data_IF_512543787336
#
_entry.id   IF_512543787336
#
_cell.length_a   1.000
_cell.length_b   1.000
_cell.length_c   1.000
_cell.angle_alpha   90.00
_cell.angle_beta   90.00
_cell.angle_gamma   90.00
#
_symmetry.space_group_name_H-M   'P 1'
#
loop_
_entity.id
_entity.type
_entity.pdbx_description
1 polymer ?
#
# COMPACT_ATOMS: atom_id res chain seq x y z
N UNK A 1 -8.14 -21.30 16.33
CA UNK A 1 -7.28 -21.61 15.45
C UNK A 1 -7.81 -20.97 14.26
N UNK A 2 -6.81 -20.45 13.20
CA UNK A 2 -7.28 -19.62 12.18
C UNK A 2 -7.32 -20.39 11.16
N UNK A 3 -8.16 -20.45 10.27
CA UNK A 3 -8.95 -21.14 9.41
C UNK A 3 -7.98 -21.05 8.47
N UNK A 4 -6.61 -22.06 7.70
CA UNK A 4 -6.29 -22.60 7.10
C UNK A 4 -7.00 -22.77 5.72
N UNK A 5 -6.44 -21.79 4.86
CA UNK A 5 -7.13 -22.55 3.40
C UNK A 5 -8.68 -21.29 3.44
N UNK A 6 -8.86 -19.54 3.11
CA UNK A 6 -10.01 -19.51 2.20
C UNK A 6 -9.73 -18.92 0.67
N UNK A 7 -9.21 -19.25 0.44
CA UNK A 7 -9.50 -19.23 -1.59
C UNK A 7 -11.51 -19.58 -1.80
N UNK A 8 -11.45 -18.27 -0.79
CA UNK A 8 -12.88 -18.07 -1.35
C UNK A 8 -13.18 -17.34 -2.50
N UNK A 9 -14.08 -17.99 -3.42
CA UNK A 9 -14.96 -17.13 -4.41
C UNK A 9 -15.58 -16.00 -3.91
N UNK A 10 -15.36 -14.89 -4.25
CA UNK A 10 -16.59 -13.73 -3.61
C UNK A 10 -17.02 -13.35 -4.92
N UNK A 11 -18.20 -12.83 -4.62
CA UNK A 11 -19.34 -12.38 -5.47
C UNK A 11 -19.36 -10.99 -5.13
N UNK A 12 -18.23 -9.71 -5.85
CA UNK A 12 -18.70 -8.26 -5.54
C UNK A 12 -19.80 -7.66 -5.78
N UNK A 13 -20.71 -7.35 -5.30
CA UNK A 13 -21.87 -6.59 -6.31
C UNK A 13 -21.53 -5.44 -6.21
N UNK A 14 -22.11 -5.07 -7.38
CA UNK A 14 -22.09 -3.77 -8.51
C UNK A 14 -23.35 -2.56 -8.50
N UNK A 15 -24.45 -4.05 -8.08
CA UNK A 15 -25.37 -2.76 -9.05
C UNK A 15 -26.64 -4.11 -8.33
N UNK A 16 -27.75 -4.04 -8.92
CA UNK A 16 -28.86 -5.25 -8.64
C UNK A 16 -28.28 -5.87 -9.82
N UNK A 17 -28.28 -5.93 -10.53
CA UNK A 17 -27.94 -7.21 -11.68
C UNK A 17 -26.68 -6.78 -12.33
N UNK A 18 -25.81 -5.89 -11.66
CA UNK A 18 -24.53 -6.09 -12.14
C UNK A 18 -23.31 -6.83 -10.55
N UNK A 19 -22.81 -8.02 -10.91
CA UNK A 19 -21.50 -8.29 -10.63
C UNK A 19 -20.49 -8.43 -10.81
N UNK A 20 -19.28 -8.64 -10.04
CA UNK A 20 -18.22 -9.22 -10.11
C UNK A 20 -17.55 -10.59 -9.41
N UNK A 21 -17.20 -11.84 -9.99
CA UNK A 21 -16.52 -12.93 -9.25
C UNK A 21 -15.01 -12.74 -9.15
N UNK A 22 -14.64 -12.74 -8.58
CA UNK A 22 -13.56 -12.83 -7.41
C UNK A 22 -13.14 -13.88 -7.19
N UNK A 23 -11.85 -14.49 -7.36
CA UNK A 23 -11.11 -15.14 -6.05
C UNK A 23 -9.60 -14.26 -5.30
N UNK A 24 -9.85 -14.68 -4.18
CA UNK A 24 -8.71 -13.75 -3.40
C UNK A 24 -7.41 -14.94 -3.20
N UNK A 25 -6.51 -15.02 -3.62
CA UNK A 25 -5.88 -15.77 -3.66
C UNK A 25 -4.34 -14.98 -2.39
N UNK A 26 -4.35 -16.10 -1.50
CA UNK A 26 -2.61 -15.82 -0.20
C UNK A 26 -1.55 -15.90 -0.96
N UNK A 27 -0.70 -15.49 -0.64
CA UNK A 27 0.72 -15.20 -1.39
C UNK A 27 1.38 -16.36 -1.15
N UNK A 28 1.19 -17.61 -0.86
CA UNK A 28 1.73 -19.18 -1.39
C UNK A 28 1.34 -19.62 -2.29
N UNK A 29 -0.63 -19.48 -2.65
CA UNK A 29 -0.85 -19.51 -4.01
C UNK A 29 -0.42 -18.75 -5.28
N UNK A 30 -0.13 -17.07 -4.61
CA UNK A 30 0.25 -16.89 -5.72
C UNK A 30 1.45 -17.17 -6.05
N UNK A 31 2.58 -17.48 -5.31
CA UNK A 31 4.19 -17.75 -5.16
C UNK A 31 3.78 -18.88 -5.96
N UNK A 32 2.95 -20.14 -5.85
CA UNK A 32 3.06 -21.26 -6.47
C UNK A 32 2.44 -21.05 -7.82
N UNK A 33 1.60 -20.36 -8.25
CA UNK A 33 0.73 -20.05 -9.78
C UNK A 33 2.36 -19.12 -10.42
N UNK A 34 3.40 -18.59 -9.76
CA UNK A 34 4.73 -17.96 -10.39
C UNK A 34 5.36 -19.10 -10.71
N UNK A 35 6.03 -20.21 -9.87
CA UNK A 35 6.83 -20.99 -10.12
C UNK A 35 6.53 -21.68 -10.91
N UNK A 36 5.35 -22.51 -11.16
CA UNK A 36 4.52 -23.11 -12.09
C UNK A 36 4.49 -22.65 -13.43
N UNK A 37 5.22 -21.31 -13.81
CA UNK A 37 4.85 -20.25 -14.70
C UNK A 37 3.38 -20.41 -15.33
N UNK A 38 2.69 -20.62 -14.53
CA UNK A 38 1.02 -20.81 -15.17
C UNK A 38 0.54 -19.50 -15.17
N UNK A 39 1.14 -18.14 -15.01
CA UNK A 39 1.17 -16.88 -15.39
C UNK A 39 1.97 -16.29 -15.72
N UNK A 40 1.55 -15.03 -16.64
CA UNK A 40 2.41 -14.24 -16.88
C UNK A 40 2.54 -12.88 -17.06
N UNK A 41 3.48 -12.03 -16.47
CA UNK A 41 2.92 -10.60 -16.46
C UNK A 41 2.54 -9.61 -17.76
N UNK A 42 1.79 -8.45 -16.92
CA UNK A 42 1.03 -8.22 -18.15
C UNK A 42 1.62 -6.19 -17.62
N UNK A 43 0.89 -5.34 -18.28
CA UNK A 43 1.39 -3.90 -17.99
C UNK A 43 -0.17 -3.76 -16.68
N UNK A 44 0.71 -3.52 -15.26
CA UNK A 44 -0.54 -3.18 -14.40
C UNK A 44 -1.77 -2.52 -14.54
N UNK A 45 -2.55 -3.24 -14.06
CA UNK A 45 -4.04 -2.35 -14.04
C UNK A 45 -3.93 -1.18 -12.44
N UNK A 46 -4.28 -0.16 -13.32
CA UNK A 46 -4.06 0.65 -12.05
C UNK A 46 -5.26 0.68 -11.15
N UNK A 47 -5.06 -0.05 -9.79
CA UNK A 47 -6.05 0.04 -8.95
C UNK A 47 -4.97 0.51 -7.52
N UNK A 48 -6.14 0.61 -6.16
CA UNK A 48 -5.06 1.29 -5.14
C UNK A 48 -4.62 0.17 -4.69
N UNK A 49 -3.55 0.16 -4.45
CA UNK A 49 -2.45 -0.66 -3.45
C UNK A 49 -2.11 -2.02 -4.66
N UNK A 50 -1.88 -1.85 -5.72
CA UNK A 50 -1.83 -2.70 -6.58
C UNK A 50 -0.13 -2.68 -7.25
N UNK A 51 0.55 -3.82 -7.48
CA UNK A 51 1.36 -3.57 -7.80
C UNK A 51 2.17 -4.33 -9.02
N UNK A 52 1.70 -5.49 -9.45
CA UNK A 52 1.85 -6.42 -10.73
C UNK A 52 0.34 -6.83 -10.69
N UNK A 53 0.36 -6.87 -12.73
CA UNK A 53 -0.78 -7.83 -12.87
C UNK A 53 -0.17 -9.04 -13.92
N UNK A 54 -0.87 -10.11 -13.67
CA UNK A 54 -0.57 -10.84 -14.12
C UNK A 54 -2.07 -11.81 -15.10
N UNK A 55 -1.93 -12.19 -16.07
CA UNK A 55 -2.67 -13.00 -16.78
C UNK A 55 -2.25 -14.69 -16.93
N UNK A 56 -3.07 -15.29 -16.43
CA UNK A 56 -3.42 -17.23 -16.60
C UNK A 56 -3.30 -17.58 -18.18
N UNK A 57 -2.84 -18.44 -18.01
CA UNK A 57 -3.14 -19.99 -19.36
C UNK A 57 -4.62 -19.53 -19.64
N UNK A 58 -5.41 -19.65 -18.58
CA UNK A 58 -7.07 -19.67 -18.96
C UNK A 58 -7.46 -18.06 -19.17
N UNK A 59 -6.56 -17.09 -19.19
CA UNK A 59 -7.03 -15.68 -19.78
C UNK A 59 -7.85 -14.87 -18.64
N UNK A 60 -7.39 -15.23 -17.58
CA UNK A 60 -7.88 -14.67 -15.73
C UNK A 60 -7.03 -13.72 -15.54
N UNK A 61 -7.24 -12.55 -14.97
CA UNK A 61 -6.30 -11.62 -14.72
C UNK A 61 -6.10 -11.58 -13.36
N UNK A 62 -5.05 -11.76 -12.58
CA UNK A 62 -4.72 -11.83 -11.28
C UNK A 62 -4.17 -10.21 -10.66
N UNK A 63 -4.46 -9.83 -9.85
CA UNK A 63 -4.03 -8.52 -9.19
C UNK A 63 -3.25 -8.30 -8.20
N UNK A 64 -1.88 -8.31 -7.96
CA UNK A 64 -1.03 -8.71 -7.05
C UNK A 64 -1.41 -7.36 -6.37
N UNK A 65 -0.82 -7.21 -4.79
CA UNK A 65 -1.26 -6.04 -4.24
C UNK A 65 0.40 -5.77 -3.61
N UNK A 66 0.85 -4.66 -2.50
CA UNK A 66 1.88 -4.34 -1.77
C UNK A 66 2.16 -5.25 -0.75
N UNK A 67 1.12 -6.17 -0.24
CA UNK A 67 1.32 -6.91 0.94
C UNK A 67 1.45 -8.32 0.43
N UNK A 68 1.50 -8.44 -0.81
CA UNK A 68 1.71 -9.80 -1.64
C UNK A 68 0.52 -10.82 -1.61
N UNK A 69 -0.77 -10.21 -1.31
CA UNK A 69 -1.97 -10.85 -1.42
C UNK A 69 -2.43 -10.95 -2.73
N UNK A 70 -3.21 -11.10 -3.67
CA UNK A 70 -3.90 -11.15 -4.68
C UNK A 70 -5.69 -11.52 -5.11
N UNK A 71 -5.89 -11.04 -6.07
CA UNK A 71 -7.16 -11.03 -6.66
C UNK A 71 -7.44 -11.29 -7.68
N UNK A 72 -7.98 -12.65 -7.77
CA UNK A 72 -7.96 -13.43 -9.50
C UNK A 72 -9.51 -13.45 -10.33
N UNK A 73 -9.60 -12.69 -11.05
CA UNK A 73 -11.01 -12.28 -11.72
C UNK A 73 -11.33 -13.48 -12.81
N UNK A 74 -12.12 -14.02 -12.48
CA UNK A 74 -12.24 -15.42 -13.71
C UNK A 74 -12.69 -14.41 -15.25
N UNK A 75 -13.30 -13.80 -15.92
CA UNK A 75 -13.26 -13.01 -16.48
C UNK A 75 -12.37 -11.95 -17.20
N UNK A 76 -12.62 -12.12 -18.53
CA UNK A 76 -11.28 -10.87 -19.26
C UNK A 76 -12.58 -9.32 -19.13
N UNK A 77 -14.06 -9.86 -19.50
CA UNK A 77 -14.83 -8.58 -19.38
C UNK A 77 -14.90 -7.91 -17.55
N UNK A 78 -14.60 -9.12 -16.69
CA UNK A 78 -14.43 -8.77 -15.15
C UNK A 78 -13.50 -7.00 -15.05
N UNK A 79 -12.56 -7.25 -16.14
CA UNK A 79 -11.68 -6.05 -15.75
C UNK A 79 -11.74 -5.01 -15.96
N UNK A 80 -12.51 -4.54 -16.68
CA UNK A 80 -13.08 -3.52 -17.25
C UNK A 80 -14.24 -2.96 -15.92
N UNK A 81 -14.70 -3.99 -14.75
CA UNK A 81 -15.49 -3.63 -13.77
C UNK A 81 -14.68 -3.22 -12.56
N UNK A 82 -13.32 -4.00 -12.15
CA UNK A 82 -12.62 -3.30 -11.17
C UNK A 82 -12.14 -1.72 -11.19
N UNK A 83 -12.75 -0.83 -11.96
CA UNK A 83 -12.63 0.33 -11.91
C UNK A 83 -13.48 0.95 -11.14
N UNK A 84 -14.62 0.25 -10.79
CA UNK A 84 -15.62 0.48 -9.92
C UNK A 84 -15.25 -0.25 -8.24
N UNK A 85 -14.11 -0.95 -8.32
CA UNK A 85 -13.55 -1.45 -7.29
C UNK A 85 -12.89 -1.01 -6.33
N UNK A 86 -12.93 -0.88 -5.52
CA UNK A 86 -11.30 0.01 -4.54
C UNK A 86 -11.19 -1.38 -3.98
N UNK A 87 -9.72 -1.86 -3.56
CA UNK A 87 -9.54 -2.69 -2.65
C UNK A 87 -9.08 -2.05 -1.14
N UNK A 88 -9.28 -2.72 0.25
CA UNK A 88 -8.50 -2.38 1.14
C UNK A 88 -7.59 -2.80 1.66
N UNK A 89 -6.96 -2.91 2.57
CA UNK A 89 -6.20 -3.30 3.27
C UNK A 89 -6.75 -3.40 5.24
N UNK A 90 -7.28 -4.43 5.54
CA UNK A 90 -7.61 -4.09 6.99
C UNK A 90 -6.37 -4.02 7.85
N UNK A 91 -6.29 -3.25 9.23
CA UNK A 91 -5.12 -3.28 9.69
C UNK A 91 -6.36 -3.31 11.02
N UNK A 92 -6.47 -4.88 11.65
CA UNK A 92 -6.62 -4.78 12.72
C UNK A 92 -6.57 -6.34 13.71
N UNK A 93 -6.36 -6.57 15.08
CA UNK A 93 -5.64 -7.49 15.58
C UNK A 93 -6.47 -9.24 14.99
N UNK A 94 -5.48 -9.78 14.42
CA UNK A 94 -5.14 -11.24 14.84
C UNK A 94 -5.59 -11.06 13.19
N UNK A 95 -5.78 -10.63 11.72
CA UNK A 95 -5.87 -10.37 10.21
C UNK A 95 -5.01 -10.20 9.85
N UNK A 96 -3.64 -10.12 9.72
CA UNK A 96 -2.71 -9.44 8.97
C UNK A 96 -2.92 -9.83 7.79
N UNK A 97 -2.88 -8.65 6.96
CA UNK A 97 -3.06 -9.29 4.97
C UNK A 97 -4.36 -9.64 4.62
N UNK A 98 -5.70 -9.22 4.90
CA UNK A 98 -7.15 -9.16 4.49
C UNK A 98 -6.81 -7.83 3.92
N UNK A 99 -7.45 -8.22 2.40
CA UNK A 99 -8.47 -7.41 1.93
C UNK A 99 -9.78 -7.79 2.00
N UNK A 100 -10.28 -6.57 1.65
CA UNK A 100 -11.33 -6.10 1.53
C UNK A 100 -12.11 -5.14 0.36
N UNK A 101 -13.13 -5.04 0.16
CA UNK A 101 -13.34 -4.42 -1.22
C UNK A 101 -14.40 -3.47 -0.62
N UNK A 102 -14.40 -2.01 -1.54
CA UNK A 102 -15.37 -1.22 -1.11
C UNK A 102 -15.77 -0.72 -3.07
N UNK A 103 -17.78 -0.44 -3.18
CA UNK A 103 -17.70 -0.29 -4.48
C UNK A 103 -18.26 1.49 -4.51
N UNK A 104 -17.81 1.77 -5.74
CA UNK A 104 -18.64 3.03 -5.49
C UNK A 104 -19.93 2.82 -6.37
N UNK A 105 -20.40 3.67 -5.60
CA UNK A 105 -22.35 3.61 -6.09
C UNK A 105 -22.77 4.97 -6.59
N UNK A 106 -23.76 5.22 -7.73
CA UNK A 106 -24.26 6.09 -7.72
C UNK A 106 -25.63 6.00 -7.03
N UNK A 107 -26.61 7.33 -6.77
CA UNK A 107 -27.60 7.37 -5.76
C UNK A 107 -29.22 6.13 -6.59
N UNK A 108 -29.29 6.28 -8.19
CA UNK A 108 -29.80 5.44 -8.40
C UNK A 108 -29.78 3.74 -8.28
N UNK A 109 -28.86 3.07 -8.09
CA UNK A 109 -28.13 1.83 -8.27
C UNK A 109 -28.09 1.73 -6.09
N UNK A 110 -27.70 2.75 -5.52
CA UNK A 110 -27.89 2.86 -4.12
C UNK A 110 -29.06 1.95 -3.86
N UNK A 111 -30.36 3.05 -4.58
CA UNK A 111 -31.70 2.86 -4.15
C UNK A 111 -31.86 1.78 -4.11
N UNK A 112 -31.98 1.50 -5.42
CA UNK A 112 -32.34 0.33 -6.04
C UNK A 112 -31.69 -1.14 -4.92
N UNK A 113 -30.91 -1.25 -4.54
CA UNK A 113 -30.48 -2.14 -3.47
C UNK A 113 -30.84 -2.17 -2.34
N UNK A 114 -31.00 -0.69 -1.62
CA UNK A 114 -31.50 -0.71 -0.20
C UNK A 114 -33.06 -1.07 -0.31
N UNK A 115 -33.67 -1.20 -1.26
CA UNK A 115 -34.67 -1.49 -1.15
C UNK A 115 -35.29 -3.23 -0.73
N UNK A 116 -33.88 -4.02 -0.91
CA UNK A 116 -33.96 -5.43 -0.16
C UNK A 116 -33.24 -5.28 1.18
N UNK A 117 -32.90 -4.12 1.55
CA UNK A 117 -31.82 -4.08 2.75
C UNK A 117 -32.00 -3.83 3.93
N UNK A 118 -31.71 -4.18 4.99
CA UNK A 118 -32.00 -3.94 6.12
C UNK A 118 -31.59 -2.60 6.80
N UNK A 119 -32.06 -1.59 6.99
CA UNK A 119 -31.40 -0.71 7.63
C UNK A 119 -30.65 -0.53 9.56
N UNK A 120 -29.78 -0.46 9.88
CA UNK A 120 -29.12 -0.87 10.65
C UNK A 120 -28.66 0.97 11.38
N UNK A 121 -27.94 0.63 12.61
CA UNK A 121 -27.31 1.81 13.32
C UNK A 121 -26.05 1.42 13.64
N UNK A 122 -24.80 1.71 13.26
CA UNK A 122 -23.70 1.15 13.52
C UNK A 122 -22.95 2.02 14.65
N UNK A 123 -23.71 2.85 15.26
CA UNK A 123 -23.40 3.47 16.43
C UNK A 123 -22.71 4.84 15.92
N UNK A 124 -22.61 5.61 17.29
CA UNK A 124 -22.59 7.07 17.30
C UNK A 124 -20.71 7.28 15.77
N UNK A 125 -19.57 6.72 16.32
CA UNK A 125 -18.42 7.05 15.53
C UNK A 125 -18.78 6.37 14.00
N UNK A 126 -19.13 5.43 14.10
CA UNK A 126 -19.58 4.74 12.26
C UNK A 126 -20.36 6.05 11.44
N UNK A 127 -21.41 6.45 12.54
CA UNK A 127 -22.18 7.71 11.56
C UNK A 127 -22.00 8.76 11.50
N UNK A 128 -20.06 9.33 12.24
CA UNK A 128 -20.08 10.21 11.56
C UNK A 128 -19.37 10.29 10.35
N UNK A 129 -19.09 9.13 9.45
CA UNK A 129 -18.49 8.99 8.13
C UNK A 129 -19.42 8.75 7.05
N UNK A 130 -20.95 8.04 7.59
CA UNK A 130 -22.37 7.68 7.21
C UNK A 130 -23.43 7.94 7.61
N UNK A 131 -24.50 8.90 6.76
CA UNK A 131 -25.69 9.16 7.17
C UNK A 131 -26.57 7.66 7.20
N UNK A 132 -26.35 7.12 6.28
CA UNK A 132 -27.29 5.59 6.51
C UNK A 132 -26.64 4.70 6.07
N UNK A 133 -26.81 3.59 6.93
CA UNK A 133 -26.85 2.54 6.68
C UNK A 133 -27.42 1.24 6.94
N UNK A 134 -26.94 -0.06 5.74
CA UNK A 134 -27.85 -0.73 5.29
C UNK A 134 -27.43 -2.03 4.97
N UNK A 135 -27.46 -3.46 5.51
CA UNK A 135 -26.96 -4.73 5.41
C UNK A 135 -28.06 -5.40 4.25
N UNK A 136 -27.36 -5.76 3.62
CA UNK A 136 -27.93 -7.18 2.54
C UNK A 136 -28.54 -8.52 3.14
N UNK A 137 -28.86 -9.02 2.37
CA UNK A 137 -28.74 -10.57 3.26
C UNK A 137 -27.38 -11.44 2.49
N UNK A 138 -26.64 -10.58 1.60
CA UNK A 138 -25.53 -11.43 1.35
C UNK A 138 -24.52 -10.98 2.47
N UNK A 139 -24.64 -9.95 3.53
CA UNK A 139 -23.70 -9.63 4.31
C UNK A 139 -22.83 -8.20 4.11
N UNK A 140 -23.19 -7.87 2.23
CA UNK A 140 -22.70 -6.67 2.47
C UNK A 140 -23.32 -5.10 2.93
N UNK A 141 -22.44 -4.04 3.34
CA UNK A 141 -23.03 -3.18 3.99
C UNK A 141 -23.16 -1.98 2.87
N UNK A 142 -24.38 -1.66 2.39
CA UNK A 142 -24.73 0.31 1.79
C UNK A 142 -24.47 1.31 2.83
N UNK A 143 -23.24 1.90 2.37
CA UNK A 143 -23.09 3.36 3.08
C UNK A 143 -23.70 4.42 2.13
N UNK A 144 -24.54 5.39 2.80
CA UNK A 144 -24.72 6.94 2.12
C UNK A 144 -23.63 7.68 2.76
N UNK A 145 -22.68 8.49 2.57
CA UNK A 145 -21.52 9.09 3.21
C UNK A 145 -22.16 10.32 3.44
N UNK A 146 -21.28 10.51 4.90
CA UNK A 146 -21.59 11.75 5.05
C UNK A 146 -21.42 13.27 4.56
N UNK A 147 -22.07 14.09 4.69
CA UNK A 147 -21.96 15.49 3.85
C UNK A 147 -20.20 15.78 4.48
N UNK A 148 -19.67 15.74 5.42
CA UNK A 148 -18.75 16.14 5.46
C UNK A 148 -17.28 15.16 5.40
N UNK A 149 -17.71 13.73 4.88
CA UNK A 149 -16.61 12.92 4.76
C UNK A 149 -16.51 13.01 3.02
N UNK A 150 -17.49 12.91 2.20
CA UNK A 150 -18.04 12.49 1.11
C UNK A 150 -19.30 13.02 0.57
N UNK A 151 -19.46 14.12 0.51
CA UNK A 151 -20.86 15.00 0.06
C UNK A 151 -21.26 14.40 -1.19
N UNK A 152 -23.06 13.49 -0.87
CA UNK A 152 -23.82 13.07 -2.12
C UNK A 152 -22.91 11.73 -2.62
N UNK A 153 -22.01 10.98 -2.16
CA UNK A 153 -21.72 9.99 -2.12
C UNK A 153 -22.06 8.45 -1.81
N UNK A 154 -22.17 7.61 -2.51
CA UNK A 154 -22.74 6.12 -1.95
C UNK A 154 -21.82 4.88 -2.19
N UNK A 155 -21.30 3.99 -1.73
CA UNK A 155 -20.60 2.93 -1.53
C UNK A 155 -21.58 1.93 -0.89
N UNK A 156 -20.89 0.40 -1.84
CA UNK A 156 -21.04 -1.02 -1.23
C UNK A 156 -19.71 -1.05 -0.49
N UNK A 157 -20.05 -1.63 0.84
CA UNK A 157 -18.83 -2.06 1.76
C UNK A 157 -18.96 -3.76 1.59
N UNK A 158 -17.83 -4.48 1.47
CA UNK A 158 -17.69 -5.98 1.75
C UNK A 158 -18.22 -6.58 2.98
N UNK A 159 -17.86 -5.56 4.10
CA UNK A 159 -18.16 -5.93 5.53
C UNK A 159 -17.89 -4.30 5.93
N UNK A 160 -18.95 -4.18 7.50
CA UNK A 160 -18.80 -2.71 8.30
C UNK A 160 -17.64 -2.65 8.61
N UNK A 161 -16.42 -3.28 8.97
CA UNK A 161 -15.49 -3.75 9.22
C UNK A 161 -14.27 -2.98 7.95
N UNK A 162 -14.97 -2.99 6.68
CA UNK A 162 -14.35 -2.47 5.51
C UNK A 162 -13.97 -0.24 5.87
N UNK A 163 -14.46 -0.22 6.68
CA UNK A 163 -14.55 1.44 7.04
C UNK A 163 -13.21 1.11 7.88
N UNK A 164 -12.32 0.24 8.76
CA UNK A 164 -11.13 0.23 8.98
C UNK A 164 -10.30 0.64 7.85
N UNK A 165 -10.44 0.16 7.08
CA UNK A 165 -8.96 0.14 5.62
C UNK A 165 -9.65 1.68 5.28
N UNK A 166 -10.59 2.46 5.44
CA UNK A 166 -10.60 3.65 5.53
C UNK A 166 -9.96 4.51 5.98
N UNK A 167 -10.09 4.28 7.74
CA UNK A 167 -9.75 4.64 8.98
C UNK A 167 -9.74 3.38 9.82
N UNK A 168 -8.30 3.66 9.97
CA UNK A 168 -8.15 2.79 11.13
C UNK A 168 -8.38 2.77 12.45
N UNK A 169 -8.08 4.04 12.80
CA UNK A 169 -8.89 4.33 14.57
C UNK A 169 -10.48 3.80 14.44
N UNK A 170 -11.11 3.33 13.69
CA UNK A 170 -12.78 3.16 13.65
C UNK A 170 -12.58 1.31 14.44
N UNK A 171 -11.37 0.90 14.33
CA UNK A 171 -11.12 -0.36 14.30
C UNK A 171 -11.17 -0.45 16.46
N UNK A 172 -11.21 0.64 16.92
CA UNK A 172 -11.39 0.82 18.57
C UNK A 172 -12.97 0.53 18.46
N UNK A 173 -13.81 1.61 17.82
CA UNK A 173 -15.06 1.99 17.89
C UNK A 173 -16.34 1.10 17.17
N UNK A 174 -15.64 -0.09 16.16
CA UNK A 174 -16.04 -1.33 16.07
C UNK A 174 -15.93 -2.35 17.08
N UNK A 175 -17.12 -2.26 18.14
CA UNK A 175 -16.96 -2.70 19.38
C UNK A 175 -16.78 -4.50 19.12
N UNK A 176 -16.76 -5.37 18.09
CA UNK A 176 -15.71 -6.38 18.42
C UNK A 176 -14.57 -7.17 17.94
N UNK A 177 -13.90 -5.92 18.08
CA UNK A 177 -12.57 -5.92 18.03
C UNK A 177 -11.46 -5.06 18.54
N UNK A 178 -10.46 -4.86 19.10
CA UNK A 178 -9.75 -4.07 19.45
C UNK A 178 -8.41 -3.74 18.45
N UNK A 179 -8.08 -2.78 18.06
CA UNK A 179 -6.80 -1.85 16.94
C UNK A 179 -5.81 -2.86 17.97
N UNK A 180 -5.09 -3.53 16.60
CA UNK A 180 -3.65 -3.87 16.62
C UNK A 180 -2.95 -2.88 16.39
N UNK A 181 -2.95 -2.07 17.57
CA UNK A 181 -1.69 -1.40 17.65
C UNK A 181 -1.03 -1.61 17.18
N UNK A 182 -0.07 -1.11 16.49
CA UNK A 182 1.39 -1.45 15.73
C UNK A 182 2.60 -1.37 17.25
N UNK A 183 1.93 -2.35 17.92
CA UNK A 183 2.86 -2.50 19.04
C UNK A 183 3.69 -3.31 17.88
N UNK A 184 4.93 -3.40 17.46
CA UNK A 184 5.99 -3.70 17.02
C UNK A 184 6.19 -4.90 17.61
N UNK A 185 5.52 -6.24 17.64
CA UNK A 185 5.83 -7.26 18.20
C UNK A 185 7.03 -8.16 16.74
N UNK A 186 8.09 -7.12 16.71
CA UNK A 186 9.39 -7.48 16.19
C UNK A 186 9.80 -8.79 16.91
N UNK A 187 9.29 -10.15 17.02
CA UNK A 187 9.31 -11.34 17.13
C UNK A 187 9.01 -12.10 16.22
N UNK A 188 8.08 -11.48 15.39
CA UNK A 188 7.36 -12.68 14.70
C UNK A 188 7.27 -11.87 12.73
N UNK A 189 8.31 -10.66 12.96
CA UNK A 189 8.72 -10.09 11.51
C UNK A 189 9.75 -11.22 10.87
N UNK A 190 8.78 -12.83 10.29
CA UNK A 190 9.80 -13.46 9.70
C UNK A 190 10.48 -12.58 8.56
N UNK A 191 11.94 -12.98 9.01
CA UNK A 191 12.64 -12.40 7.79
C UNK A 191 12.41 -13.39 6.44
N UNK A 192 11.86 -12.26 5.27
CA UNK A 192 11.92 -13.27 3.80
C UNK A 192 13.21 -13.48 3.85
N UNK A 193 13.18 -14.56 3.70
CA UNK A 193 14.56 -15.44 3.08
C UNK A 193 14.29 -15.11 1.59
N UNK A 194 14.72 -14.21 1.35
CA UNK A 194 14.48 -13.24 -0.40
C UNK A 194 14.83 -11.51 0.18
N UNK A 195 15.04 -11.00 1.29
CA UNK A 195 15.95 -9.85 1.35
C UNK A 195 17.51 -9.94 1.15
N UNK A 196 17.80 -10.14 -0.11
CA UNK A 196 19.02 -10.23 -0.96
C UNK A 196 19.83 -9.73 -0.17
N UNK A 197 21.31 -9.70 0.18
CA UNK A 197 22.01 -8.81 0.96
C UNK A 197 21.76 -6.97 0.38
N UNK A 198 21.27 -6.74 1.62
CA UNK A 198 20.92 -5.11 0.92
C UNK A 198 22.33 -4.16 1.94
N UNK A 199 23.28 -4.62 1.42
CA UNK A 199 24.51 -3.86 1.94
C UNK A 199 24.86 -3.35 0.29
N UNK A 200 24.84 -1.90 0.65
CA UNK A 200 25.07 -1.19 -0.43
C UNK A 200 26.30 -0.57 -0.27
N UNK A 201 27.47 -0.89 -1.15
CA UNK A 201 28.44 -0.21 -1.48
C UNK A 201 28.76 1.03 -2.33
N UNK A 202 29.09 1.82 -2.02
CA UNK A 202 28.91 2.93 -2.70
C UNK A 202 30.28 3.03 -2.79
N UNK A 203 30.81 3.53 -4.08
CA UNK A 203 32.25 3.16 -5.01
C UNK A 203 32.54 4.76 -5.55
N UNK A 204 33.51 5.34 -5.12
CA UNK A 204 34.47 6.67 -5.90
C UNK A 204 33.14 7.41 -6.21
N UNK A 205 31.87 7.65 -5.58
CA UNK A 205 30.98 8.99 -5.36
C UNK A 205 30.11 8.74 -6.57
N UNK A 206 30.03 7.41 -6.78
CA UNK A 206 29.26 7.22 -7.75
C UNK A 206 28.28 5.74 -7.80
N UNK A 207 27.23 5.57 -7.96
CA UNK A 207 26.62 4.49 -7.26
C UNK A 207 26.34 3.22 -8.78
N UNK A 208 27.47 1.91 -7.98
CA UNK A 208 27.44 1.63 -9.48
C UNK A 208 26.83 0.12 -9.01
N UNK A 209 25.69 0.49 -8.47
CA UNK A 209 24.61 -0.66 -8.21
C UNK A 209 23.23 -0.39 -8.10
N UNK A 210 22.68 0.35 -9.10
CA UNK A 210 21.25 0.95 -8.96
C UNK A 210 20.58 0.12 -9.07
N UNK A 211 20.57 -1.34 -9.72
CA UNK A 211 19.81 -2.22 -10.23
C UNK A 211 20.00 -3.38 -8.89
N UNK A 212 20.63 -3.53 -7.88
CA UNK A 212 20.97 -4.07 -6.25
C UNK A 212 19.89 -3.47 -5.92
N UNK A 213 20.08 -2.22 -5.45
CA UNK A 213 18.56 -1.35 -4.57
C UNK A 213 17.68 -1.43 -5.16
N UNK A 214 17.80 -1.45 -6.82
CA UNK A 214 16.16 -1.42 -6.99
C UNK A 214 15.81 -2.88 -6.58
N UNK A 215 16.24 -3.82 -6.86
CA UNK A 215 16.32 -5.45 -6.59
C UNK A 215 15.81 -5.54 -5.05
N UNK A 216 16.05 -4.76 -4.04
CA UNK A 216 16.52 -5.23 -2.80
C UNK A 216 15.37 -4.37 -2.27
N UNK A 217 14.90 -3.07 -2.77
CA UNK A 217 13.76 -2.47 -2.50
C UNK A 217 12.34 -2.83 -2.97
N UNK A 218 12.55 -3.10 -4.29
CA UNK A 218 11.79 -4.49 -5.09
C UNK A 218 10.90 -5.79 -4.08
N UNK A 219 12.08 -6.30 -3.75
CA UNK A 219 11.81 -7.56 -3.12
C UNK A 219 11.58 -7.31 -1.44
N UNK A 220 12.14 -6.08 -0.77
CA UNK A 220 11.55 -5.47 0.90
C UNK A 220 10.05 -5.37 0.28
N UNK A 221 9.60 -4.47 -0.40
CA UNK A 221 8.68 -3.86 -0.51
C UNK A 221 6.99 -4.27 -1.28
N UNK A 222 7.76 -5.70 -1.85
CA UNK A 222 7.10 -6.30 -3.00
C UNK A 222 6.75 -5.29 -4.39
N UNK A 223 7.15 -4.18 -4.61
CA UNK A 223 6.85 -3.31 -5.72
C UNK A 223 7.92 -4.12 -7.22
N UNK A 224 7.44 -3.92 -7.93
CA UNK A 224 7.85 -4.19 -9.40
C UNK A 224 9.00 -3.40 -9.44
N UNK A 225 10.38 -4.15 -10.00
CA UNK A 225 11.30 -3.56 -10.00
C UNK A 225 11.63 -2.30 -11.29
N UNK A 226 11.10 -2.75 -12.51
CA UNK A 226 10.71 -2.04 -13.55
C UNK A 226 10.22 -0.98 -13.26
N UNK A 227 9.49 -0.40 -12.32
CA UNK A 227 8.98 0.27 -12.16
C UNK A 227 9.45 1.53 -10.93
N UNK A 228 10.50 0.94 -10.60
CA UNK A 228 11.25 1.87 -9.77
C UNK A 228 12.73 2.74 -10.47
N UNK A 229 12.23 3.86 -11.03
CA UNK A 229 12.91 4.63 -11.79
C UNK A 229 13.49 6.25 -11.27
N UNK A 230 13.88 5.93 -9.41
CA UNK A 230 13.89 7.22 -9.30
C UNK A 230 13.14 8.55 -9.63
N UNK A 231 12.21 8.23 -9.82
CA UNK A 231 11.08 9.83 -10.11
C UNK A 231 10.22 10.00 -8.84
N UNK A 232 9.56 10.64 -8.62
CA UNK A 232 8.60 11.10 -7.81
C UNK A 232 7.16 10.29 -7.34
N UNK A 233 7.30 9.63 -8.88
CA UNK A 233 6.06 8.43 -8.76
C UNK A 233 6.77 6.98 -7.92
N UNK A 234 8.12 6.82 -7.99
CA UNK A 234 8.44 6.03 -7.52
C UNK A 234 8.83 6.25 -6.07
N UNK A 235 8.75 7.16 -5.36
CA UNK A 235 8.70 7.60 -4.29
C UNK A 235 7.25 7.45 -3.23
N UNK A 236 6.14 7.65 -4.58
CA UNK A 236 5.03 7.50 -4.13
C UNK A 236 4.35 5.83 -3.90
N UNK A 237 4.91 4.88 -4.55
CA UNK A 237 5.07 3.57 -4.87
C UNK A 237 5.70 3.10 -2.83
N UNK A 238 6.52 3.54 -3.23
CA UNK A 238 7.77 3.48 -1.73
C UNK A 238 6.59 3.66 -0.60
N UNK A 239 6.33 4.89 -0.63
CA UNK A 239 5.29 5.27 0.48
C UNK A 239 3.73 4.28 0.70
N UNK A 240 3.62 4.43 -0.54
CA UNK A 240 2.08 3.45 -0.49
C UNK A 240 2.72 1.91 -0.35
N UNK A 241 3.52 1.83 -0.63
CA UNK A 241 4.00 -0.44 -0.06
C UNK A 241 4.47 -0.36 1.46
N UNK A 242 5.08 0.76 2.03
CA UNK A 242 5.44 1.00 3.23
C UNK A 242 3.83 0.91 4.37
N UNK A 243 2.70 1.72 3.98
CA UNK A 243 1.73 1.86 4.57
C UNK A 243 0.82 0.62 4.15
N UNK A 244 0.83 -0.34 3.14
CA UNK A 244 0.17 -1.85 2.92
C UNK A 244 1.02 -2.66 3.59
N UNK A 245 2.54 -2.77 3.94
CA UNK A 245 3.00 -3.53 4.62
C UNK A 245 4.04 -3.24 6.07
N UNK A 246 2.68 -2.42 6.83
CA UNK A 246 3.30 -1.74 8.08
C UNK A 246 3.40 -2.78 9.30
N UNK A 247 3.10 -4.03 9.15
CA UNK A 247 2.58 -4.98 10.20
C UNK A 247 3.18 -6.16 9.66
N UNK A 248 3.74 -5.79 8.62
CA UNK A 248 4.97 -7.35 8.17
C UNK A 248 6.46 -7.00 7.83
N UNK A 249 6.67 -6.06 8.36
CA UNK A 249 8.04 -5.34 7.74
C UNK A 249 8.63 -4.58 8.76
N UNK A 250 9.83 -4.92 9.54
CA UNK A 250 10.75 -3.97 10.44
C UNK A 250 10.87 -2.92 9.76
N UNK A 251 10.45 -1.51 10.35
CA UNK A 251 11.07 -0.04 9.27
C UNK A 251 12.38 0.16 9.45
N UNK A 252 12.85 -1.03 10.58
CA UNK A 252 14.48 -0.56 10.52
C UNK A 252 15.17 -1.05 9.92
N UNK A 253 14.33 -2.29 9.31
CA UNK A 253 15.06 -2.92 7.93
C UNK A 253 15.34 -2.31 7.42
N UNK A 254 14.40 -1.03 6.64
CA UNK A 254 14.07 -0.56 5.64
C UNK A 254 14.44 0.96 5.64
N UNK A 255 15.20 0.89 6.65
CA UNK A 255 15.48 2.87 7.06
C UNK A 255 16.84 2.88 5.89
N UNK A 256 17.92 1.75 5.95
CA UNK A 256 18.96 1.97 4.90
C UNK A 256 18.49 1.84 3.54
N UNK A 257 17.93 1.06 3.33
CA UNK A 257 17.57 0.57 1.77
C UNK A 257 16.91 2.37 1.04
N UNK A 258 16.07 2.01 1.78
CA UNK A 258 14.92 3.49 1.58
C UNK A 258 15.37 4.87 1.58
N UNK A 259 16.55 5.25 2.38
CA UNK A 259 17.43 5.95 2.41
C UNK A 259 18.45 6.23 1.10
N UNK A 260 18.86 5.33 0.54
CA UNK A 260 19.59 4.83 -0.04
C UNK A 260 18.61 5.29 -1.34
N UNK A 261 18.03 4.48 -1.55
CA UNK A 261 17.30 4.84 -2.94
C UNK A 261 16.29 6.44 -2.93
N UNK A 262 15.92 7.33 -1.63
CA UNK A 262 15.40 8.16 -1.74
C UNK A 262 16.69 9.67 -2.25
N UNK A 263 17.96 9.20 -1.51
CA UNK A 263 18.87 9.98 -1.47
C UNK A 263 19.53 9.69 -3.14
N UNK A 264 19.37 8.55 -4.06
CA UNK A 264 19.92 8.82 -5.12
C UNK A 264 18.75 9.44 -5.73
N UNK A 265 17.51 8.99 -6.15
CA UNK A 265 16.36 10.25 -6.41
C UNK A 265 16.94 11.83 -6.06
N UNK A 266 17.79 12.09 -4.92
CA UNK A 266 18.01 13.58 -4.71
C UNK A 266 18.82 14.13 -5.42
N UNK A 267 20.07 13.29 -5.65
CA UNK A 267 21.20 12.84 -5.92
C UNK A 267 21.12 13.62 -7.34
N UNK A 268 20.20 12.86 -8.11
CA UNK A 268 19.71 12.69 -9.85
C UNK A 268 19.20 14.48 -9.89
N UNK A 269 18.08 14.26 -9.05
CA UNK A 269 17.46 15.48 -9.46
C UNK A 269 17.92 17.11 -8.67
N UNK A 270 19.36 16.98 -8.02
CA UNK A 270 19.95 18.02 -7.77
C UNK A 270 21.23 18.28 -7.78
N UNK A 271 21.75 17.10 -8.60
CA UNK A 271 22.92 16.92 -9.26
C UNK A 271 24.06 17.33 -7.80
N UNK A 272 23.77 16.46 -6.63
CA UNK A 272 24.58 16.41 -5.59
C UNK A 272 25.38 15.19 -5.75
N UNK A 273 26.44 15.43 -5.01
CA UNK A 273 27.48 14.64 -4.10
C UNK A 273 26.87 13.69 -3.14
N UNK A 274 26.95 12.82 -3.72
CA UNK A 274 26.88 11.41 -2.53
C UNK A 274 28.34 11.45 -1.21
N UNK A 275 28.09 11.47 -0.09
CA UNK A 275 29.46 11.36 0.89
C UNK A 275 29.05 10.03 1.57
N UNK A 276 30.15 9.31 2.15
CA UNK A 276 29.77 8.34 2.84
C UNK A 276 30.70 8.89 4.01
N UNK A 277 29.76 8.19 5.16
CA UNK A 277 29.85 8.75 6.32
C UNK A 277 30.60 6.77 7.03
N UNK A 278 31.61 6.79 7.54
CA UNK A 278 32.49 5.73 7.89
C UNK A 278 31.74 5.80 9.33
N UNK A 279 31.52 4.86 10.01
CA UNK A 279 30.85 4.73 11.34
C UNK A 279 30.06 3.24 11.64
N UNK A 280 29.80 3.27 12.72
CA UNK A 280 29.40 2.21 12.97
C UNK A 280 27.98 1.11 12.43
N UNK A 281 27.61 2.19 11.47
CA UNK A 281 26.25 1.91 10.11
C UNK A 281 26.89 3.05 9.20
N UNK A 282 27.69 2.51 7.76
CA UNK A 282 27.92 3.19 6.89
C UNK A 282 26.74 3.69 5.92
N UNK A 283 26.67 4.85 5.88
CA UNK A 283 25.19 5.07 5.04
C UNK A 283 25.42 6.71 4.49
N UNK A 284 24.94 6.63 3.44
CA UNK A 284 25.54 7.93 2.41
C UNK A 284 24.69 9.11 3.26
N UNK A 285 25.46 10.59 2.73
CA UNK A 285 25.11 11.99 3.27
C UNK A 285 25.09 12.59 1.40
N UNK A 286 23.99 13.39 1.61
CA UNK A 286 24.04 14.13 0.49
C UNK A 286 24.91 15.12 0.64
N UNK A 287 25.27 15.82 -0.21
CA UNK A 287 26.47 17.03 0.31
C UNK A 287 26.05 18.22 -1.62
N UNK A 288 25.59 18.90 -0.96
CA UNK A 288 25.48 20.16 -2.32
C UNK A 288 26.64 20.57 -2.31
N UNK A 289 26.97 21.55 -3.78
CA UNK A 289 27.61 22.07 -4.16
C UNK A 289 28.16 23.57 -3.45
N UNK A 290 27.57 23.60 -2.21
CA UNK A 290 28.24 24.92 -1.39
C UNK A 290 28.50 24.39 -0.33
N UNK A 291 28.76 22.55 0.38
CA UNK A 291 29.32 22.48 1.23
C UNK A 291 28.02 21.89 2.08
N UNK A 292 26.91 22.17 2.26
CA UNK A 292 26.15 22.07 3.38
C UNK A 292 25.83 20.01 3.11
N UNK A 293 26.06 19.34 3.92
CA UNK A 293 25.24 17.76 4.44
C UNK A 293 24.02 17.70 4.64
N UNK A 294 23.32 16.95 3.81
CA UNK A 294 21.81 16.36 4.62
C UNK A 294 22.06 14.87 4.59
N UNK A 295 21.87 14.47 5.96
CA UNK A 295 21.50 13.23 6.55
C UNK A 295 20.04 12.68 6.34
N UNK A 296 19.61 12.03 4.79
CA UNK A 296 18.64 11.81 5.03
C UNK A 296 18.01 10.25 5.69
N UNK A 297 19.17 9.76 6.25
CA UNK A 297 19.07 8.47 7.21
C UNK A 297 18.42 9.05 8.76
N UNK A 298 18.96 10.26 8.95
CA UNK A 298 18.39 10.90 10.39
C UNK A 298 17.18 11.33 9.83
N UNK A 299 16.57 11.95 8.84
CA UNK A 299 15.32 12.30 8.74
C UNK A 299 14.31 11.11 8.39
N UNK A 300 14.41 10.39 8.20
CA UNK A 300 13.75 8.84 7.79
C UNK A 300 13.68 8.68 9.41
N UNK A 301 14.78 8.21 9.95
CA UNK A 301 15.00 7.61 11.07
C UNK A 301 13.65 8.45 12.15
N UNK A 302 13.53 9.28 11.96
CA UNK A 302 12.27 9.98 13.13
C UNK A 302 11.32 10.00 12.96
N UNK A 303 10.91 9.57 11.05
CA UNK A 303 9.06 9.50 10.72
C UNK A 303 9.27 8.81 9.59
N UNK A 304 10.09 7.77 9.55
CA UNK A 304 10.12 6.65 8.47
C UNK A 304 8.19 6.00 8.41
N UNK A 305 7.57 5.69 9.62
CA UNK A 305 6.47 5.11 9.70
C UNK A 305 6.45 5.51 10.90
N UNK A 306 4.93 6.34 11.10
CA UNK A 306 4.42 7.16 12.23
C UNK A 306 4.23 5.89 13.02
N UNK A 307 4.34 5.45 14.16
CA UNK A 307 4.14 4.14 14.62
C UNK A 307 2.46 4.00 15.25
N UNK A 308 2.18 4.86 15.51
CA UNK A 308 1.00 5.32 16.03
C UNK A 308 -0.10 4.93 15.16
N UNK A 309 -0.07 5.49 13.68
CA UNK A 309 -0.67 5.57 12.82
C UNK A 309 -0.23 4.36 11.57
N UNK A 310 0.84 3.57 11.52
CA UNK A 310 1.02 3.04 10.36
C UNK A 310 1.36 4.11 9.22
N UNK A 311 1.36 4.98 9.13
CA UNK A 311 1.20 6.09 8.31
C UNK A 311 3.35 6.80 7.90
N UNK A 312 3.05 6.11 6.18
CA UNK A 312 4.57 6.24 5.91
C UNK A 312 4.39 7.71 5.97
N UNK A 313 5.59 8.64 6.06
CA UNK A 313 5.97 10.09 6.04
C UNK A 313 7.26 10.29 5.26
N UNK A 314 7.45 9.00 3.90
CA UNK A 314 8.78 9.10 3.46
C UNK A 314 8.30 10.29 2.52
N UNK A 315 7.49 10.57 1.94
CA UNK A 315 6.94 11.54 0.91
C UNK A 315 7.08 13.18 1.70
N UNK A 316 6.81 13.28 2.93
CA UNK A 316 6.78 14.18 3.82
C UNK A 316 8.50 14.70 3.85
N UNK A 317 8.90 14.09 4.25
CA UNK A 317 10.83 14.04 4.24
C UNK A 317 11.41 14.57 3.06
N UNK A 318 10.79 13.31 1.96
CA UNK A 318 11.36 14.43 0.72
C UNK A 318 11.03 15.32 0.23
N UNK A 319 9.91 16.22 0.70
CA UNK A 319 9.34 17.51 0.44
C UNK A 319 10.32 18.66 1.02
N UNK A 320 10.68 18.09 2.38
CA UNK A 320 11.69 19.08 3.31
C UNK A 320 12.68 19.32 2.84
N UNK A 321 13.42 17.65 2.09
CA UNK A 321 14.52 18.22 1.83
C UNK A 321 14.63 18.77 0.60
N UNK A 322 14.28 18.89 -0.21
CA UNK A 322 13.88 19.26 -2.00
C UNK A 322 13.44 21.08 -1.77
N UNK A 323 12.31 21.24 -0.29
CA UNK A 323 12.78 22.28 0.14
C UNK A 323 13.68 22.97 0.20
N UNK A 324 14.37 22.78 1.23
CA UNK A 324 15.77 23.06 1.77
C UNK A 324 16.90 22.93 0.48
N UNK A 325 16.82 22.42 -0.63
CA UNK A 325 17.33 22.20 -1.65
C UNK A 325 17.25 23.45 -2.87
N UNK A 326 15.90 23.90 -2.84
CA UNK A 326 15.03 24.90 -3.55
C UNK A 326 15.92 26.08 -3.00
N UNK A 327 15.70 26.70 -1.81
CA UNK A 327 16.58 27.42 -1.10
C UNK A 327 17.89 28.21 -1.62
N UNK A 328 18.46 26.87 -1.46
CA UNK A 328 19.91 27.15 -1.55
C UNK A 328 20.05 27.23 -3.39
N UNK A 329 19.62 26.63 -4.28
CA UNK A 329 19.95 27.17 -5.32
C UNK A 329 19.57 28.77 -5.81
N UNK A 330 18.97 29.12 -5.25
CA UNK A 330 18.01 30.49 -4.93
C UNK A 330 19.25 31.47 -4.55
N UNK A 331 19.99 30.75 -3.46
CA UNK A 331 20.93 31.54 -2.97
C UNK A 331 22.25 31.53 -3.77
N UNK A 332 22.38 30.70 -4.15
CA UNK A 332 23.61 30.80 -5.25
C UNK A 332 23.94 31.15 -6.91
N UNK A 333 22.87 31.72 -7.03
CA UNK A 333 22.54 32.54 -8.68
C UNK A 333 22.45 33.53 -8.40
N UNK A 334 22.63 34.22 -6.84
CA UNK A 334 22.39 36.04 -6.35
C UNK A 334 24.30 36.22 -6.57
#
# INVERSE_FOLDING_TARGET
MPDKTNSQNRKIILGKEESLMVRILSPEELSKMKNEKAISQINTIPINGATRTFETDGKQIVVEFFNGSAVMIHSKEGTGKLRKVTFLRLLYSGKRNEISYMVNSDEPSFNLLKESAIRFDPGEYLAFFGEEFYRMDSGEVLVKWSPKFSPGKYAILEHIRTMIGIDFELADFIGEEKPDLVGLNIQDAGTKEGAGDLSFKIENGQQTNLEKMKAGISAALNIDSDSLDFSMESIDKIETSLFWNSDNLDPRELLIPCAAYLGEFLARKFNLEWEIQEGYYEYGRLKSKTGRRIDIVEKLADSMIDTDYGISEVRWVVGEIMDILNREKDRGEQ
#
